data_IF_151945786375
#
_entry.id   IF_151945786375
#
_cell.length_a   1.000
_cell.length_b   1.000
_cell.length_c   1.000
_cell.angle_alpha   90.00
_cell.angle_beta   90.00
_cell.angle_gamma   90.00
#
_symmetry.space_group_name_H-M   'P 1'
#
loop_
_entity.id
_entity.type
_entity.pdbx_description
1 polymer ?
#
# COMPACT_ATOMS: atom_id res chain seq x y z
N UNK A 1 25.68 -15.74 -19.08
CA UNK A 1 23.68 -15.30 -19.58
C UNK A 1 22.75 -16.14 -18.48
N UNK A 2 22.59 -17.15 -18.46
CA UNK A 2 21.86 -17.92 -17.04
C UNK A 2 21.34 -17.69 -15.97
N UNK A 3 22.57 -17.09 -14.96
CA UNK A 3 22.78 -16.25 -13.46
C UNK A 3 21.95 -15.17 -13.41
N UNK A 4 22.21 -14.29 -14.32
CA UNK A 4 21.82 -13.12 -14.12
C UNK A 4 19.78 -12.98 -14.39
N UNK A 5 19.50 -14.09 -15.31
CA UNK A 5 18.25 -14.53 -15.55
C UNK A 5 17.45 -15.31 -14.26
N UNK A 6 17.91 -15.79 -13.81
CA UNK A 6 17.63 -16.45 -12.60
C UNK A 6 17.60 -15.23 -11.43
N UNK A 7 18.37 -14.75 -11.01
CA UNK A 7 18.07 -13.80 -9.93
C UNK A 7 17.20 -12.75 -10.38
N UNK A 8 17.07 -12.45 -11.50
CA UNK A 8 16.10 -11.47 -11.86
C UNK A 8 14.58 -11.90 -11.86
N UNK A 9 14.25 -13.32 -12.39
CA UNK A 9 12.89 -13.54 -12.26
C UNK A 9 12.59 -14.28 -10.68
N UNK A 10 14.11 -14.47 -9.39
CA UNK A 10 13.58 -14.27 -8.19
C UNK A 10 13.16 -13.29 -7.95
N UNK A 11 13.55 -11.98 -8.51
CA UNK A 11 13.40 -10.62 -7.32
C UNK A 11 11.92 -10.47 -8.49
N UNK A 12 11.35 -10.71 -9.21
CA UNK A 12 10.10 -11.14 -9.81
C UNK A 12 9.60 -11.76 -8.59
N UNK A 13 9.73 -12.49 -8.47
CA UNK A 13 8.55 -13.53 -7.60
C UNK A 13 8.12 -12.60 -6.23
N UNK A 14 9.24 -11.86 -5.40
CA UNK A 14 9.66 -11.27 -4.56
C UNK A 14 8.16 -10.24 -4.93
N UNK A 15 8.00 -9.52 -5.97
CA UNK A 15 7.35 -8.23 -5.97
C UNK A 15 5.99 -8.78 -6.26
N UNK A 16 5.76 -9.81 -7.19
CA UNK A 16 4.34 -10.88 -6.98
C UNK A 16 3.48 -11.37 -5.70
N UNK A 17 4.37 -11.58 -5.09
CA UNK A 17 4.17 -12.09 -3.93
C UNK A 17 3.00 -10.44 -2.72
N UNK A 18 4.34 -9.62 -3.57
CA UNK A 18 4.30 -8.53 -2.20
C UNK A 18 2.98 -7.97 -2.89
N UNK A 19 2.67 -7.86 -4.05
CA UNK A 19 1.42 -7.07 -4.16
C UNK A 19 0.15 -8.78 -4.22
N UNK A 20 0.25 -9.43 -3.57
CA UNK A 20 -0.75 -10.67 -3.67
C UNK A 20 -1.32 -10.04 -1.88
N UNK A 21 -0.44 -10.09 -1.27
CA UNK A 21 0.17 -9.30 0.52
C UNK A 21 -1.12 -8.25 0.30
N UNK A 22 -0.52 -7.39 -0.06
CA UNK A 22 -1.04 -5.59 -0.20
C UNK A 22 -2.71 -6.40 -0.87
N UNK A 23 -2.85 -6.66 -1.48
CA UNK A 23 -4.18 -7.05 -1.73
C UNK A 23 -5.41 -7.75 -1.14
N UNK A 24 -4.36 -8.74 -0.33
CA UNK A 24 -5.40 -9.48 1.03
C UNK A 24 -5.57 -8.07 2.27
N UNK A 25 -4.47 -7.25 2.25
CA UNK A 25 -4.19 -6.51 3.44
C UNK A 25 -5.64 -5.35 3.40
N UNK A 26 -6.00 -4.80 1.88
CA UNK A 26 -7.27 -4.14 1.23
C UNK A 26 -8.02 -4.73 1.50
N UNK A 27 -8.26 -6.11 1.28
CA UNK A 27 -9.83 -6.14 1.80
C UNK A 27 -10.15 -6.46 3.40
N UNK A 28 -8.89 -6.67 3.83
CA UNK A 28 -8.81 -6.62 5.79
C UNK A 28 -9.25 -5.57 5.96
N UNK A 29 -8.80 -4.33 5.57
CA UNK A 29 -9.19 -3.14 5.25
C UNK A 29 -10.56 -2.86 5.48
N UNK A 30 -11.07 -3.22 4.40
CA UNK A 30 -12.60 -3.15 4.44
C UNK A 30 -13.33 -3.80 5.23
N UNK A 31 -12.84 -5.26 5.79
CA UNK A 31 -13.53 -6.14 6.57
C UNK A 31 -13.90 -5.18 7.97
N UNK A 32 -12.49 -4.65 8.45
CA UNK A 32 -12.21 -3.56 9.28
C UNK A 32 -13.02 -2.81 9.85
N UNK A 33 -13.72 -2.00 8.46
CA UNK A 33 -14.12 -0.73 8.43
C UNK A 33 -15.64 -1.04 8.80
N UNK A 34 -16.20 -2.25 8.02
CA UNK A 34 -17.48 -2.75 8.18
C UNK A 34 -17.90 -3.35 9.37
N UNK A 35 -16.77 -3.99 9.92
CA UNK A 35 -17.01 -4.53 11.32
C UNK A 35 -17.29 -3.57 12.08
N UNK A 36 -16.21 -2.37 12.20
CA UNK A 36 -16.55 -1.41 13.34
C UNK A 36 -17.54 -0.66 13.16
N UNK A 37 -18.35 -0.47 11.88
CA UNK A 37 -19.16 0.33 11.93
C UNK A 37 -20.28 -0.39 12.24
N UNK A 38 -20.59 -1.38 12.03
CA UNK A 38 -21.84 -2.34 12.74
C UNK A 38 -21.94 -2.52 14.44
N UNK A 39 -20.62 -2.51 14.73
CA UNK A 39 -20.07 -2.78 16.28
C UNK A 39 -20.89 -1.58 17.02
N UNK A 40 -20.63 0.19 15.87
CA UNK A 40 -20.58 1.17 16.61
C UNK A 40 -22.33 1.53 16.74
N UNK A 41 -22.62 0.98 15.31
CA UNK A 41 -24.42 0.74 15.99
C UNK A 41 -25.31 -0.29 16.61
N UNK A 42 -24.27 -1.27 16.50
CA UNK A 42 -25.69 -2.47 17.63
C UNK A 42 -24.73 -2.24 18.72
N UNK A 43 -23.74 -1.98 19.36
CA UNK A 43 -23.25 -2.09 20.65
C UNK A 43 -24.43 -0.91 21.05
N UNK A 44 -24.69 0.70 20.80
CA UNK A 44 -25.72 1.16 21.78
C UNK A 44 -27.03 0.53 22.07
N UNK A 45 -27.27 0.22 20.53
CA UNK A 45 -28.90 -0.79 20.97
C UNK A 45 -29.11 -1.87 21.76
N UNK A 46 -27.79 -2.70 21.34
CA UNK A 46 -28.03 -3.72 22.29
C UNK A 46 -28.12 -3.50 23.95
N UNK A 47 -26.98 -2.23 24.06
CA UNK A 47 -27.01 -1.58 25.69
C UNK A 47 -28.25 -1.08 26.51
N UNK A 48 -28.93 -0.32 25.61
CA UNK A 48 -30.10 -0.21 25.45
C UNK A 48 -31.10 -1.08 25.89
N UNK A 49 -31.10 -2.33 24.95
CA UNK A 49 -32.53 -3.27 25.14
C UNK A 49 -32.01 -3.95 26.59
N UNK A 50 -30.38 -4.43 26.63
CA UNK A 50 -30.67 -5.44 27.89
C UNK A 50 -30.07 -4.44 29.71
N UNK A 51 -30.00 -3.10 29.29
CA UNK A 51 -30.07 -2.61 30.43
C UNK A 51 -31.27 -1.65 30.67
N UNK A 52 -32.87 -1.65 30.44
CA UNK A 52 -33.48 -0.73 30.66
C UNK A 52 -33.64 0.30 31.54
N UNK A 53 -33.28 1.35 31.11
CA UNK A 53 -32.74 2.51 32.22
C UNK A 53 -33.93 2.94 32.60
N UNK A 54 -34.13 3.31 34.06
CA UNK A 54 -34.68 4.23 34.85
C UNK A 54 -34.29 5.21 36.05
N UNK A 55 -33.16 5.71 35.79
CA UNK A 55 -32.21 6.20 36.26
C UNK A 55 -31.54 7.15 35.60
N UNK A 56 -31.21 8.18 35.92
CA UNK A 56 -30.48 9.05 35.15
C UNK A 56 -29.03 9.07 34.80
N UNK A 57 -28.35 8.34 35.73
CA UNK A 57 -26.64 8.11 35.70
C UNK A 57 -26.45 7.35 34.69
N UNK A 58 -27.21 6.38 34.16
CA UNK A 58 -26.89 5.60 32.99
C UNK A 58 -27.80 6.31 31.59
N UNK A 59 -28.21 6.98 31.62
CA UNK A 59 -28.62 8.08 30.09
C UNK A 59 -27.04 8.92 30.18
N UNK A 60 -26.38 8.96 30.76
CA UNK A 60 -25.04 10.21 30.40
C UNK A 60 -23.89 9.08 30.36
N UNK A 61 -24.30 7.89 31.19
CA UNK A 61 -22.92 6.71 30.61
C UNK A 61 -23.34 6.16 29.33
N UNK A 62 -24.47 6.42 28.77
CA UNK A 62 -24.35 6.04 27.64
C UNK A 62 -24.29 6.59 26.78
N UNK A 63 -24.66 8.03 27.08
CA UNK A 63 -24.10 9.27 26.43
C UNK A 63 -22.41 8.63 25.52
N UNK A 64 -21.99 9.11 26.56
CA UNK A 64 -20.42 9.24 27.03
C UNK A 64 -19.66 7.92 26.28
N UNK A 65 -20.29 6.60 26.30
CA UNK A 65 -20.17 5.63 25.47
C UNK A 65 -20.23 5.74 24.34
N UNK A 66 -21.17 5.94 23.89
CA UNK A 66 -21.41 6.33 21.94
C UNK A 66 -20.71 7.72 21.85
N UNK A 67 -20.37 8.48 22.16
CA UNK A 67 -19.66 9.11 21.85
C UNK A 67 -17.83 8.72 21.68
N UNK A 68 -17.61 8.15 22.71
CA UNK A 68 -16.11 7.39 22.92
C UNK A 68 -16.35 6.54 21.33
N UNK A 69 -17.31 5.71 21.48
CA UNK A 69 -16.80 4.39 19.89
C UNK A 69 -17.21 5.55 18.84
N UNK A 70 -17.66 6.57 18.70
CA UNK A 70 -17.92 7.36 17.50
C UNK A 70 -16.22 7.97 16.99
N UNK A 71 -15.45 8.67 18.10
CA UNK A 71 -14.14 8.64 17.73
C UNK A 71 -13.62 7.78 17.75
N UNK A 72 -13.81 6.53 17.87
CA UNK A 72 -12.60 5.29 17.86
C UNK A 72 -12.87 4.87 16.21
N UNK A 73 -14.35 5.08 15.94
CA UNK A 73 -14.70 4.64 14.71
C UNK A 73 -13.74 5.52 13.90
N UNK A 74 -14.18 7.00 14.15
CA UNK A 74 -13.38 8.11 13.33
C UNK A 74 -11.81 7.51 13.10
N UNK A 75 -10.91 6.97 14.45
CA UNK A 75 -9.64 6.81 14.23
C UNK A 75 -9.55 5.39 13.24
N UNK A 76 -10.46 4.68 13.61
CA UNK A 76 -10.22 3.05 12.37
C UNK A 76 -10.85 3.68 11.00
N UNK A 77 -11.45 4.65 10.77
CA UNK A 77 -11.52 4.70 9.33
C UNK A 77 -10.61 5.32 9.00
N UNK A 78 -10.32 6.52 9.79
CA UNK A 78 -8.62 7.52 8.91
C UNK A 78 -7.81 6.69 8.48
N UNK A 79 -7.02 5.83 9.54
CA UNK A 79 -6.16 4.66 9.55
C UNK A 79 -6.29 3.50 8.58
N UNK A 80 -7.64 3.00 8.23
CA UNK A 80 -7.83 2.21 7.48
C UNK A 80 -7.77 3.08 5.57
N UNK A 81 -8.48 3.95 5.55
CA UNK A 81 -8.22 4.30 4.59
C UNK A 81 -7.05 5.04 4.40
N UNK A 82 -6.21 5.42 5.33
CA UNK A 82 -4.66 5.79 4.60
C UNK A 82 -3.80 4.42 4.07
N UNK A 83 -4.17 2.69 4.94
CA UNK A 83 -4.01 1.96 4.40
C UNK A 83 -4.11 1.23 3.50
N UNK A 84 -5.83 1.80 2.80
CA UNK A 84 -5.99 1.27 1.59
C UNK A 84 -5.37 2.11 0.68
N UNK A 85 -5.08 2.98 1.11
CA UNK A 85 -4.46 4.10 -0.53
C UNK A 85 -2.90 3.65 -0.56
N UNK A 86 -2.20 3.60 0.13
CA UNK A 86 -1.42 3.12 0.34
C UNK A 86 -0.86 1.59 -0.29
N UNK A 87 -2.18 0.21 0.16
CA UNK A 87 -1.47 -0.52 -0.12
C UNK A 87 -2.18 -0.45 -2.20
N UNK A 88 -3.19 0.21 -2.45
CA UNK A 88 -3.76 0.66 -3.83
C UNK A 88 -2.55 1.09 -4.36
N UNK A 89 -1.93 2.20 -4.02
CA UNK A 89 -0.71 2.87 -5.14
C UNK A 89 0.59 2.04 -5.06
N UNK A 90 0.86 1.17 -3.83
CA UNK A 90 1.78 -0.48 -4.43
C UNK A 90 1.17 -1.20 -5.60
N UNK A 91 -0.06 -1.91 -5.23
CA UNK A 91 -0.49 -2.68 -6.50
C UNK A 91 -0.32 -2.01 -7.59
N UNK A 92 -0.76 -0.37 -8.06
CA UNK A 92 -0.39 0.06 -9.05
C UNK A 92 0.49 0.42 -9.76
N UNK A 93 1.80 0.54 -9.09
CA UNK A 93 3.29 0.87 -9.17
C UNK A 93 3.75 -0.83 -9.15
N UNK A 94 3.81 -2.03 -8.53
CA UNK A 94 4.35 -3.22 -8.81
C UNK A 94 3.44 -3.38 -10.28
N UNK A 95 1.84 -3.50 -10.63
CA UNK A 95 1.44 -4.00 -11.84
C UNK A 95 1.72 -3.33 -12.84
N UNK A 96 2.00 -1.97 -12.80
CA UNK A 96 2.84 -1.34 -13.95
C UNK A 96 4.32 -1.80 -14.76
N UNK A 97 4.81 -2.47 -13.26
CA UNK A 97 6.12 -3.24 -13.90
C UNK A 97 6.08 -4.30 -14.32
N UNK A 98 5.09 -5.15 -13.25
CA UNK A 98 4.96 -7.18 -13.87
C UNK A 98 4.13 -7.17 -15.31
N UNK A 99 3.20 -6.41 -15.40
CA UNK A 99 2.73 -6.55 -16.61
C UNK A 99 3.42 -7.09 -17.98
N UNK A 100 4.90 -6.58 -18.14
CA UNK A 100 5.77 -6.85 -18.82
C UNK A 100 6.09 -8.03 -19.16
N UNK A 101 6.07 -9.21 -18.25
CA UNK A 101 6.60 -9.81 -17.35
C UNK A 101 5.44 -11.64 -17.04
N UNK A 102 4.27 -11.13 -17.34
CA UNK A 102 3.15 -12.35 -17.83
C UNK A 102 3.37 -13.63 -18.60
N UNK A 103 4.39 -14.34 -18.10
CA UNK A 103 4.64 -15.84 -18.85
C UNK A 103 6.19 -16.21 -18.40
N UNK A 104 7.37 -15.51 -17.94
CA UNK A 104 8.18 -15.85 -17.30
C UNK A 104 7.59 -16.51 -16.37
N UNK A 105 8.49 -17.83 -16.01
CA UNK A 105 8.43 -18.62 -14.91
C UNK A 105 9.51 -18.29 -13.72
N UNK A 106 8.71 -17.77 -12.78
CA UNK A 106 9.36 -17.40 -11.37
C UNK A 106 10.21 -18.46 -10.82
N UNK A 107 11.23 -17.85 -10.46
CA UNK A 107 12.03 -19.29 -9.89
C UNK A 107 11.89 -18.88 -8.13
N UNK A 108 11.91 -19.78 -7.20
CA UNK A 108 11.77 -19.96 -5.70
C UNK A 108 12.77 -18.52 -4.97
N UNK A 109 12.59 -17.82 -5.07
CA UNK A 109 13.01 -16.51 -4.76
C UNK A 109 14.12 -16.88 -3.09
N UNK A 110 13.86 -17.76 -2.54
CA UNK A 110 14.69 -18.20 -1.23
C UNK A 110 16.11 -18.73 -1.60
N UNK A 111 16.21 -19.10 -2.96
CA UNK A 111 17.70 -19.83 -3.50
C UNK A 111 18.24 -18.62 -3.76
N UNK A 112 18.09 -17.24 -3.46
CA UNK A 112 18.87 -16.01 -4.21
C UNK A 112 18.69 -15.51 -2.91
N UNK A 113 20.41 -15.17 -2.34
CA UNK A 113 20.32 -14.07 -1.16
C UNK A 113 19.79 -12.30 -1.83
N UNK A 114 19.91 -11.94 -2.76
CA UNK A 114 19.35 -11.09 -3.21
C UNK A 114 17.98 -10.42 -3.50
N UNK A 115 17.55 -11.29 -3.61
CA UNK A 115 15.95 -11.97 -3.59
C UNK A 115 15.26 -12.00 -1.83
N UNK A 116 15.95 -12.61 -1.21
CA UNK A 116 15.57 -12.92 0.19
C UNK A 116 15.88 -11.49 0.95
N UNK A 117 17.14 -10.85 0.86
CA UNK A 117 17.17 -9.31 1.12
C UNK A 117 16.39 -8.25 0.61
N UNK A 118 16.04 -8.35 -0.47
CA UNK A 118 14.93 -7.29 -1.20
C UNK A 118 13.38 -7.79 -0.74
N UNK A 119 13.01 -9.38 -0.25
CA UNK A 119 12.14 -9.03 0.34
C UNK A 119 12.36 -8.77 1.66
N UNK A 120 13.00 -8.80 2.37
CA UNK A 120 12.89 -8.27 3.97
C UNK A 120 12.87 -6.74 4.35
N UNK A 121 13.96 -6.28 2.78
CA UNK A 121 13.70 -4.51 3.07
C UNK A 121 12.18 -4.00 2.44
N UNK A 122 11.37 -4.61 1.39
CA UNK A 122 10.15 -4.45 1.55
C UNK A 122 9.18 -4.47 2.37
N UNK A 123 8.91 -5.94 3.30
CA UNK A 123 8.87 -6.26 4.55
C UNK A 123 9.30 -4.93 5.99
N UNK A 124 10.18 -4.42 5.72
CA UNK A 124 10.99 -3.36 6.90
C UNK A 124 10.12 -2.05 6.07
N UNK A 125 10.03 -1.80 5.11
CA UNK A 125 9.04 -0.61 4.47
C UNK A 125 7.94 -0.56 5.09
N UNK A 126 7.57 -1.52 4.49
CA UNK A 126 5.99 -1.81 4.68
C UNK A 126 5.40 -1.46 6.24
N UNK A 127 6.08 -2.25 7.09
CA UNK A 127 6.16 -1.98 8.48
C UNK A 127 6.15 -0.26 9.28
N UNK A 128 7.56 0.67 8.56
CA UNK A 128 7.71 1.68 8.62
C UNK A 128 6.84 2.22 8.12
N UNK A 129 6.08 2.40 6.82
CA UNK A 129 5.05 3.53 7.11
C UNK A 129 3.97 3.05 7.41
N UNK A 130 3.05 1.63 7.84
CA UNK A 130 2.30 1.36 8.28
C UNK A 130 2.02 2.35 9.67
N UNK A 131 3.97 2.37 10.08
CA UNK A 131 3.85 3.33 11.04
C UNK A 131 3.26 4.58 10.71
N UNK A 132 4.40 5.23 10.29
CA UNK A 132 3.51 6.74 9.78
C UNK A 132 2.30 6.78 9.55
N UNK A 133 1.64 6.23 8.58
CA UNK A 133 0.54 6.44 8.43
C UNK A 133 -0.36 5.96 9.86
N UNK A 134 -0.13 5.39 10.77
CA UNK A 134 -0.54 5.64 12.21
C UNK A 134 -0.97 6.94 12.96
N UNK A 135 0.62 7.06 12.95
CA UNK A 135 0.77 8.51 13.73
C UNK A 135 0.45 9.65 12.85
N UNK A 136 0.22 9.50 12.12
CA UNK A 136 -0.58 10.41 11.12
C UNK A 136 -1.83 10.54 11.37
N UNK A 137 -2.87 9.51 11.72
CA UNK A 137 -3.98 9.25 11.86
C UNK A 137 -4.22 9.72 12.87
N UNK A 138 -3.35 9.41 14.11
CA UNK A 138 -3.82 9.75 15.39
C UNK A 138 -3.78 11.11 15.67
N UNK A 139 -2.91 11.76 14.94
CA UNK A 139 -2.60 13.40 14.83
C UNK A 139 -3.71 14.08 14.39
N UNK A 140 -4.54 13.85 12.94
CA UNK A 140 -5.26 14.11 12.34
C UNK A 140 -6.91 13.94 13.49
N UNK A 141 -6.92 12.38 14.45
CA UNK A 141 -7.67 12.72 14.66
C UNK A 141 -8.15 13.08 16.36
N UNK A 142 -6.57 13.10 16.85
CA UNK A 142 -6.59 14.00 18.39
C UNK A 142 -6.84 15.80 17.87
N UNK A 143 -6.39 16.05 16.66
CA UNK A 143 -6.59 17.60 15.93
C UNK A 143 -7.96 17.80 16.12
N UNK A 144 -8.74 16.76 15.63
CA UNK A 144 -10.18 16.76 15.27
C UNK A 144 -10.65 16.65 16.46
N UNK A 145 -10.25 15.75 17.69
CA UNK A 145 -11.38 15.84 18.76
C UNK A 145 -10.96 17.07 19.64
N UNK A 146 -9.85 17.72 19.67
CA UNK A 146 -9.74 19.41 20.18
C UNK A 146 -10.25 20.27 19.85
N UNK A 147 -10.82 20.04 18.51
CA UNK A 147 -11.57 21.15 17.77
C UNK A 147 -12.80 21.04 18.03
N UNK A 148 -13.39 19.75 18.95
CA UNK A 148 -14.51 19.72 19.24
C UNK A 148 -15.26 20.28 20.37
N UNK A 149 -16.11 21.39 20.52
CA UNK A 149 -17.08 22.21 21.72
C UNK A 149 -17.15 21.03 22.94
N UNK A 150 -17.18 19.77 22.61
CA UNK A 150 -17.49 18.51 23.56
C UNK A 150 -16.49 18.28 24.67
N UNK A 151 -15.32 18.46 23.83
CA UNK A 151 -13.77 18.32 24.39
C UNK A 151 -13.30 19.15 25.29
N UNK A 152 -14.29 20.42 25.27
CA UNK A 152 -14.26 21.81 26.02
C UNK A 152 -15.33 21.45 27.58
N UNK A 153 -16.15 21.36 26.98
CA UNK A 153 -17.16 20.87 28.38
C UNK A 153 -16.88 19.50 28.96
N UNK A 154 -16.05 18.88 28.64
CA UNK A 154 -15.96 17.72 29.34
C UNK A 154 -14.37 17.97 30.42
N UNK A 155 -13.72 19.13 30.12
CA UNK A 155 -12.46 19.78 30.74
C UNK A 155 -13.27 20.26 32.02
N UNK A 156 -14.02 21.51 31.46
CA UNK A 156 -14.89 21.64 32.59
C UNK A 156 -15.33 21.46 33.75
N UNK A 157 -16.48 20.61 33.53
CA UNK A 157 -16.78 19.33 34.75
C UNK A 157 -15.90 18.58 35.04
N UNK A 158 -14.57 18.29 34.36
CA UNK A 158 -13.48 17.80 35.27
C UNK A 158 -12.95 18.43 36.45
N UNK A 159 -12.67 17.47 37.40
CA UNK A 159 -11.70 18.04 38.41
C UNK A 159 -10.43 18.52 38.36
N UNK A 160 -9.93 19.15 37.23
CA UNK A 160 -8.81 19.39 36.80
C UNK A 160 -8.28 20.97 37.02
N UNK A 161 -6.79 21.30 37.58
CA UNK A 161 -6.43 22.44 37.97
C UNK A 161 -6.97 23.49 36.81
N UNK A 162 -7.21 25.02 37.75
CA UNK A 162 -7.49 25.75 36.64
C UNK A 162 -6.60 26.26 35.49
N UNK A 163 -5.44 26.06 35.23
CA UNK A 163 -4.58 26.07 34.22
C UNK A 163 -5.25 25.15 33.37
N UNK A 164 -5.46 24.43 33.30
CA UNK A 164 -5.85 23.51 31.84
C UNK A 164 -7.50 23.59 31.75
N UNK A 165 -8.18 24.38 32.23
CA UNK A 165 -9.60 24.77 32.36
C UNK A 165 -9.61 26.22 31.60
N UNK A 166 -8.58 26.51 31.28
CA UNK A 166 -8.11 28.24 30.76
C UNK A 166 -7.93 28.05 29.02
N UNK A 167 -7.37 26.65 29.15
CA UNK A 167 -6.64 26.50 28.07
C UNK A 167 -6.57 24.32 27.77
N UNK A 168 -7.68 24.22 27.33
CA UNK A 168 -7.88 22.96 27.16
C UNK A 168 -6.65 22.10 25.95
N UNK A 169 -5.97 22.60 25.41
CA UNK A 169 -5.81 22.68 24.12
C UNK A 169 -3.44 21.67 24.97
N UNK A 170 -3.47 22.29 26.26
CA UNK A 170 -1.90 22.06 26.80
C UNK A 170 -2.29 20.84 27.27
N UNK A 171 -3.23 20.10 27.51
CA UNK A 171 -3.60 18.36 28.17
C UNK A 171 -3.22 17.82 27.03
N UNK A 172 -2.64 17.69 25.73
CA UNK A 172 -2.78 16.84 24.45
C UNK A 172 -1.12 17.35 24.47
N UNK A 173 -1.03 18.74 24.48
CA UNK A 173 0.66 19.10 24.25
C UNK A 173 1.60 17.91 24.29
N UNK A 174 1.95 17.25 25.60
CA UNK A 174 2.63 16.31 25.62
C UNK A 174 2.46 15.14 24.71
N UNK A 175 1.31 14.71 24.34
CA UNK A 175 0.90 13.75 23.45
C UNK A 175 1.49 14.25 21.96
N UNK A 176 1.18 15.18 21.30
CA UNK A 176 1.89 15.65 20.00
C UNK A 176 3.63 15.67 20.23
N UNK A 177 4.51 16.37 20.63
CA UNK A 177 5.83 16.43 21.53
C UNK A 177 6.03 14.67 20.72
N UNK A 178 5.48 13.32 21.12
CA UNK A 178 5.97 12.63 21.54
C UNK A 178 5.50 12.13 20.24
N UNK A 179 4.38 12.34 19.58
CA UNK A 179 4.10 11.74 18.19
C UNK A 179 4.98 12.58 17.36
N UNK A 180 5.46 13.71 17.29
CA UNK A 180 6.57 14.51 16.47
C UNK A 180 7.90 13.92 16.30
N UNK A 181 8.71 13.13 18.16
CA UNK A 181 9.85 12.79 17.83
C UNK A 181 9.48 11.37 17.53
N UNK A 182 8.50 10.96 17.64
CA UNK A 182 7.56 9.37 16.90
C UNK A 182 7.67 9.31 15.44
N UNK A 183 7.30 10.42 14.69
CA UNK A 183 7.80 10.93 13.37
C UNK A 183 8.70 11.09 12.64
N UNK A 184 9.80 12.09 13.14
CA UNK A 184 10.93 11.87 12.95
C UNK A 184 11.81 10.81 12.74
N UNK A 185 11.51 9.97 13.51
CA UNK A 185 12.48 8.42 13.85
C UNK A 185 12.02 7.79 13.08
N UNK A 186 10.45 7.72 12.85
CA UNK A 186 10.42 6.72 11.50
C UNK A 186 10.46 7.27 10.39
N UNK A 187 10.14 8.56 10.00
CA UNK A 187 11.07 9.25 8.91
C UNK A 187 12.32 8.48 8.44
N UNK A 188 13.15 9.03 9.50
CA UNK A 188 14.94 8.76 9.25
C UNK A 188 14.75 7.25 8.93
N UNK A 189 14.57 6.35 9.88
CA UNK A 189 14.51 5.01 9.23
C UNK A 189 14.13 4.30 8.04
N UNK A 190 12.92 4.98 7.04
CA UNK A 190 12.50 4.99 6.19
C UNK A 190 13.48 5.18 5.07
N UNK A 191 13.83 6.63 5.33
CA UNK A 191 14.54 7.37 4.20
C UNK A 191 16.11 5.82 4.39
N UNK A 192 16.66 5.41 5.18
CA UNK A 192 17.56 4.70 5.12
C UNK A 192 17.27 3.49 4.76
N UNK A 193 16.08 2.75 5.24
CA UNK A 193 15.67 1.35 3.94
C UNK A 193 15.54 1.99 2.73
N UNK A 194 14.76 2.63 2.45
CA UNK A 194 14.61 3.04 1.02
C UNK A 194 16.34 3.19 -0.19
N UNK A 195 16.68 3.91 0.83
CA UNK A 195 18.55 4.10 0.17
C UNK A 195 18.94 2.36 0.34
N UNK A 196 18.78 1.57 0.44
CA UNK A 196 19.42 0.02 0.29
C UNK A 196 18.19 -0.21 -0.60
N UNK A 197 17.02 -0.42 -0.97
CA UNK A 197 16.08 -0.71 -1.73
C UNK A 197 16.34 -0.07 -2.77
N UNK A 198 16.53 1.20 -2.94
CA UNK A 198 17.00 1.73 -4.72
C UNK A 198 18.11 1.05 -5.38
N UNK A 199 18.81 0.55 -5.29
CA UNK A 199 20.11 -0.20 -6.13
C UNK A 199 19.05 -1.35 -6.39
N UNK A 200 18.99 -2.27 -5.76
CA UNK A 200 17.92 -3.89 -6.36
C UNK A 200 16.82 -3.08 -7.03
N UNK A 201 16.10 -2.14 -6.40
CA UNK A 201 14.89 -1.69 -7.72
C UNK A 201 15.50 -1.27 -9.24
N UNK A 202 16.62 -0.66 -8.89
CA UNK A 202 17.20 -0.19 -10.42
C UNK A 202 17.48 -1.54 -11.22
N UNK A 203 18.38 -2.04 -10.62
CA UNK A 203 18.84 -3.30 -11.13
C UNK A 203 17.37 -4.07 -12.12
N UNK A 204 16.14 -4.00 -11.28
CA UNK A 204 15.36 -4.96 -12.28
C UNK A 204 14.97 -3.78 -12.58
N UNK A 205 14.70 -2.32 -12.89
CA UNK A 205 14.38 -1.47 -13.90
C UNK A 205 15.29 -1.76 -15.19
N UNK A 206 16.23 -1.62 -14.78
CA UNK A 206 17.46 -1.39 -16.05
C UNK A 206 17.21 -2.98 -16.93
N UNK A 207 16.99 -4.37 -16.07
CA UNK A 207 16.72 -5.45 -16.95
C UNK A 207 15.31 -5.27 -17.58
N UNK A 208 13.98 -4.50 -17.23
CA UNK A 208 12.97 -4.32 -17.58
C UNK A 208 13.09 -3.29 -19.05
N UNK A 209 13.63 -2.83 -18.86
CA UNK A 209 14.21 -1.46 -20.02
C UNK A 209 14.81 -2.44 -21.31
N UNK A 210 15.90 -3.42 -20.83
CA UNK A 210 16.59 -4.70 -21.98
C UNK A 210 15.41 -4.75 -22.80
N UNK A 211 14.26 -5.77 -21.66
CA UNK A 211 13.81 -6.45 -22.16
C UNK A 211 12.50 -5.65 -23.24
N UNK A 212 12.07 -4.84 -22.54
CA UNK A 212 11.67 -3.41 -23.22
C UNK A 212 11.85 -3.60 -24.68
N UNK A 213 13.18 -2.88 -24.67
CA UNK A 213 14.01 -2.40 -25.86
C UNK A 213 14.18 -3.79 -26.89
N UNK A 214 14.00 -4.90 -26.03
CA UNK A 214 14.57 -6.27 -27.05
C UNK A 214 12.67 -6.61 -27.87
N UNK A 215 12.10 -6.43 -27.06
CA UNK A 215 10.19 -7.26 -27.30
C UNK A 215 9.43 -5.59 -28.56
N UNK A 216 10.86 -4.20 -28.11
CA UNK A 216 10.53 -2.83 -29.03
C UNK A 216 11.68 -3.01 -30.34
N UNK A 217 12.43 -3.61 -30.19
CA UNK A 217 13.53 -4.14 -30.85
C UNK A 217 13.19 -4.88 -32.06
N UNK A 218 12.53 -4.49 -32.91
CA UNK A 218 11.03 -5.06 -33.96
C UNK A 218 11.90 -5.76 -35.07
N UNK A 219 11.54 -6.73 -35.72
CA UNK A 219 11.13 -6.99 -36.87
C UNK A 219 10.77 -6.39 -37.65
N UNK A 220 11.45 -5.25 -38.90
CA UNK A 220 11.46 -4.86 -39.82
C UNK A 220 10.72 -5.42 -40.66
N UNK A 221 9.73 -4.49 -40.89
CA UNK A 221 8.95 -5.24 -41.95
C UNK A 221 9.31 -5.08 -43.46
N UNK A 222 9.18 -6.26 -43.82
CA UNK A 222 10.00 -6.29 -45.13
C UNK A 222 9.56 -6.12 -46.37
N UNK A 223 8.29 -4.97 -46.13
CA UNK A 223 7.67 -4.88 -47.29
C UNK A 223 8.13 -3.03 -47.78
N UNK A 224 7.79 -2.55 -46.28
CA UNK A 224 8.00 -1.19 -46.45
C UNK A 224 9.30 -0.37 -45.37
N UNK A 225 9.89 -1.65 -44.40
CA UNK A 225 10.87 -1.05 -43.82
C UNK A 225 10.97 -0.51 -42.65
N UNK A 226 9.60 -0.04 -42.54
CA UNK A 226 8.98 0.37 -40.69
C UNK A 226 9.50 -0.79 -39.77
N UNK A 227 9.62 -0.30 -38.44
CA UNK A 227 9.94 -1.11 -37.47
C UNK A 227 8.67 -1.15 -36.79
N UNK A 228 8.02 -3.21 -36.98
CA UNK A 228 7.41 -3.41 -36.53
C UNK A 228 7.39 -4.38 -35.42
N UNK A 229 6.11 -4.39 -34.05
CA UNK A 229 6.62 -5.13 -32.56
C UNK A 229 6.24 -6.76 -32.94
N UNK A 230 7.20 -7.08 -32.20
CA UNK A 230 7.14 -8.76 -32.79
C UNK A 230 6.46 -9.68 -33.23
N UNK A 231 5.47 -9.39 -32.70
CA UNK A 231 3.61 -9.90 -32.47
C UNK A 231 2.80 -9.29 -33.41
N UNK A 232 2.99 -8.22 -34.12
CA UNK A 232 2.12 -7.60 -35.31
C UNK A 232 2.14 -9.00 -36.31
N UNK A 233 0.52 -9.33 -36.50
CA UNK A 233 0.16 -9.94 -37.72
C UNK A 233 0.17 -9.12 -38.73
N UNK A 234 -0.19 -8.09 -38.52
CA UNK A 234 -0.29 -6.75 -39.59
C UNK A 234 1.01 -5.97 -39.28
N UNK A 235 1.68 -5.20 -40.64
CA UNK A 235 2.39 -3.76 -40.24
C UNK A 235 1.23 -2.92 -40.67
N UNK A 236 0.96 -1.86 -39.40
CA UNK A 236 0.46 -1.15 -38.99
C UNK A 236 0.69 0.59 -39.98
N UNK A 237 1.61 0.38 -40.80
CA UNK A 237 1.91 1.47 -41.84
C UNK A 237 1.19 1.25 -43.16
N UNK A 238 1.89 -0.20 -43.87
CA UNK A 238 1.17 -0.93 -44.64
C UNK A 238 0.41 -1.78 -44.60
N UNK A 239 -0.18 -2.39 -44.19
CA UNK A 239 -1.07 -3.50 -44.23
C UNK A 239 -0.15 -4.73 -44.02
N UNK A 240 0.78 -4.94 -44.44
CA UNK A 240 1.72 -5.85 -45.11
C UNK A 240 1.26 -7.30 -43.75
N UNK A 241 1.19 -8.12 -44.19
CA UNK A 241 0.70 -9.23 -42.94
C UNK A 241 2.05 -10.13 -42.95
N UNK A 242 2.36 -9.98 -41.88
CA UNK A 242 3.73 -10.42 -41.07
C UNK A 242 3.71 -11.88 -40.59
N UNK A 243 2.99 -12.96 -40.70
CA UNK A 243 2.49 -13.77 -39.74
C UNK A 243 3.71 -14.39 -40.25
N UNK A 244 3.92 -15.34 -38.95
CA UNK A 244 5.15 -16.18 -38.92
C UNK A 244 5.98 -16.52 -39.73
N UNK A 245 7.21 -16.06 -40.42
CA UNK A 245 8.16 -16.30 -41.18
C UNK A 245 9.09 -17.63 -40.11
N UNK A 246 7.92 -18.47 -39.14
CA UNK A 246 8.89 -19.63 -38.59
C UNK A 246 8.32 -20.81 -40.33
N UNK A 247 8.78 -20.99 -40.82
CA UNK A 247 8.91 -22.42 -41.50
C UNK A 247 8.98 -21.76 -43.09
N UNK A 248 10.51 -21.94 -43.59
CA UNK A 248 10.41 -22.46 -44.87
C UNK A 248 12.13 -22.20 -44.96
N UNK A 249 12.59 -23.15 -44.78
CA UNK A 249 13.99 -23.17 -45.41
C UNK A 249 13.57 -24.07 -46.97
N UNK A 250 14.25 -23.81 -47.97
CA UNK A 250 14.43 -24.74 -48.61
C UNK A 250 15.38 -24.87 -49.24
N UNK A 251 16.81 -25.97 -49.57
CA UNK A 251 17.25 -26.47 -50.30
C UNK A 251 18.23 -25.93 -51.62
N UNK A 252 19.20 -25.87 -50.74
CA UNK A 252 20.31 -26.04 -51.33
C UNK A 252 20.72 -27.27 -52.57
N UNK A 253 20.44 -26.92 -54.24
CA UNK A 253 20.67 -27.86 -55.00
C UNK A 253 22.37 -27.50 -55.31
N UNK A 254 22.92 -28.61 -54.57
CA UNK A 254 24.40 -29.02 -55.50
C UNK A 254 24.21 -28.97 -57.27
N UNK A 255 25.16 -28.43 -57.37
CA UNK A 255 25.45 -28.98 -58.88
C UNK A 255 26.45 -28.14 -58.93
#
# INVERSE_FOLDING_TARGET
MSDNSLEISALLDVMERHKRISFNNLIDGIITVAAFTIITFVAPWVFRTYFPVETRSFEVLYKTLQIGLLFLLLYICISRLMFMSWDLYRIAKITSKTILFEGIKASDYRKNSSAVKMYDLLAQEDKLVRRLLCIIAAFMTLTYIQSTEYFSEVIYTSSLPALFKSSPSLIILPLYVVMLFSLSFVISSLIYVREQLSPLMEELSAYTKSILSAQLASSTCPECGARIPQKAVHCPFCGFKVSTLEEKQPKVRES
#
